data_IF_009167598985
#
_entry.id   IF_009167598985
#
_cell.length_a   1.000
_cell.length_b   1.000
_cell.length_c   1.000
_cell.angle_alpha   90.00
_cell.angle_beta   90.00
_cell.angle_gamma   90.00
#
_symmetry.space_group_name_H-M   'P 1'
#
loop_
_entity.id
_entity.type
_entity.pdbx_description
1 polymer ?
#
# COMPACT_ATOMS: atom_id res chain seq x y z
N UNK A 1 14.81 -19.21 18.43
CA UNK A 1 14.44 -18.14 19.42
C UNK A 1 14.61 -16.37 18.54
N UNK A 2 14.00 -16.01 18.05
CA UNK A 2 12.31 -15.73 18.16
C UNK A 2 11.16 -15.40 17.34
N UNK A 3 10.07 -16.03 16.49
CA UNK A 3 8.97 -15.52 16.18
C UNK A 3 9.80 -15.78 14.37
N UNK A 4 9.44 -17.33 14.52
CA UNK A 4 8.31 -17.79 13.47
C UNK A 4 6.86 -17.39 13.92
N UNK A 5 6.59 -16.33 14.12
CA UNK A 5 5.20 -15.69 14.02
C UNK A 5 4.78 -15.18 12.77
N UNK A 6 3.75 -16.18 12.15
CA UNK A 6 2.31 -15.75 12.16
C UNK A 6 3.14 -14.30 10.80
N UNK A 7 2.89 -14.93 8.96
CA UNK A 7 2.08 -15.07 8.18
C UNK A 7 0.84 -15.45 8.33
N UNK A 8 0.20 -15.12 9.46
CA UNK A 8 -1.19 -15.27 9.47
C UNK A 8 -1.66 -14.00 8.78
N UNK A 9 -2.57 -14.57 7.23
CA UNK A 9 -3.46 -13.93 6.27
C UNK A 9 -4.41 -12.83 7.09
N UNK A 10 -3.95 -11.83 7.65
CA UNK A 10 -4.26 -10.82 8.48
C UNK A 10 -4.49 -10.05 6.81
N UNK A 11 -6.26 -10.52 6.72
CA UNK A 11 -7.33 -9.28 5.78
C UNK A 11 -7.73 -8.38 7.02
N UNK A 12 -6.34 -7.12 6.54
CA UNK A 12 -6.44 -6.42 7.01
C UNK A 12 -7.67 -5.45 6.73
N UNK A 13 -9.17 -5.78 7.81
CA UNK A 13 -9.74 -4.79 7.17
C UNK A 13 -9.94 -3.42 7.87
N UNK A 14 -9.95 -2.55 6.48
CA UNK A 14 -10.08 -1.09 6.96
C UNK A 14 -11.67 -0.60 7.28
N UNK A 15 -11.55 -0.14 8.99
CA UNK A 15 -13.02 0.35 9.15
C UNK A 15 -12.73 1.93 9.47
N UNK A 16 -13.50 2.33 8.70
CA UNK A 16 -13.66 3.61 9.09
C UNK A 16 -14.53 3.91 9.56
N UNK A 17 -15.27 4.67 10.81
CA UNK A 17 -16.15 5.54 11.71
C UNK A 17 -16.34 6.35 11.24
N UNK A 18 -17.91 7.03 10.93
CA UNK A 18 -18.45 8.60 10.80
C UNK A 18 -18.51 9.35 12.04
N UNK A 19 -17.77 10.30 11.82
CA UNK A 19 -17.92 11.03 12.95
C UNK A 19 -19.31 12.30 12.79
N UNK A 20 -19.75 13.24 14.05
CA UNK A 20 -20.80 13.89 13.43
C UNK A 20 -19.79 15.46 12.48
N UNK A 21 -21.10 15.55 11.65
CA UNK A 21 -20.78 16.25 10.47
C UNK A 21 -19.88 15.44 9.18
N UNK A 22 -19.80 14.17 9.59
CA UNK A 22 -19.51 13.54 8.45
C UNK A 22 -20.76 13.44 7.27
N UNK A 23 -20.49 13.56 6.15
CA UNK A 23 -21.30 13.19 4.90
C UNK A 23 -20.72 11.53 4.27
N UNK A 24 -21.69 11.25 3.60
CA UNK A 24 -21.43 9.81 2.88
C UNK A 24 -20.38 10.01 1.85
N UNK A 25 -20.08 11.02 1.59
CA UNK A 25 -19.23 11.24 0.03
C UNK A 25 -17.53 11.69 1.14
N UNK A 26 -18.12 11.65 2.49
CA UNK A 26 -16.15 12.54 3.12
C UNK A 26 -16.34 10.82 3.80
N UNK A 27 -16.64 10.30 3.93
CA UNK A 27 -16.64 8.77 4.80
C UNK A 27 -15.65 7.72 3.71
N UNK A 28 -16.36 7.61 2.51
CA UNK A 28 -15.85 7.05 1.38
C UNK A 28 -14.52 7.50 1.23
N UNK A 29 -14.32 8.94 0.93
CA UNK A 29 -12.95 9.41 0.35
C UNK A 29 -11.88 9.01 1.90
N UNK A 30 -12.51 9.50 3.06
CA UNK A 30 -11.65 8.40 4.29
C UNK A 30 -11.07 7.60 3.68
N UNK A 31 -11.96 6.47 3.60
CA UNK A 31 -11.71 5.19 3.35
C UNK A 31 -10.37 4.94 2.42
N UNK A 32 -10.79 5.30 1.37
CA UNK A 32 -10.26 5.30 -0.21
C UNK A 32 -8.41 5.49 0.58
N UNK A 33 -8.53 6.88 0.89
CA UNK A 33 -7.53 7.47 1.33
C UNK A 33 -6.33 6.72 2.32
N UNK A 34 -7.36 5.79 3.21
CA UNK A 34 -6.38 4.98 4.54
C UNK A 34 -5.80 3.73 3.33
N UNK A 35 -7.13 3.03 2.60
CA UNK A 35 -6.55 1.97 1.51
C UNK A 35 -5.36 2.40 0.12
N UNK A 36 -5.39 3.53 0.15
CA UNK A 36 -3.99 3.71 -0.64
C UNK A 36 -2.59 3.74 0.42
N UNK A 37 -3.36 4.21 1.58
CA UNK A 37 -1.69 4.69 2.59
C UNK A 37 -1.49 3.15 2.65
N UNK A 38 -2.43 2.58 3.39
CA UNK A 38 -1.69 1.19 3.72
C UNK A 38 -1.45 0.16 2.46
N UNK A 39 -1.47 0.78 1.02
CA UNK A 39 -1.22 -0.40 0.13
C UNK A 39 -1.97 -1.09 -0.15
N UNK A 40 -2.80 -1.69 0.54
CA UNK A 40 -4.01 -2.74 0.02
C UNK A 40 -4.59 -2.99 -1.78
N UNK A 41 -4.62 -1.97 -2.05
CA UNK A 41 -5.14 -2.19 -3.65
C UNK A 41 -4.30 -2.78 -3.97
N UNK A 42 -2.61 -2.15 -3.99
CA UNK A 42 -1.60 -2.85 -5.00
C UNK A 42 -0.96 -3.62 -4.45
N UNK A 43 -1.09 -4.21 -3.48
CA UNK A 43 -0.94 -6.01 -2.62
C UNK A 43 -1.69 -6.70 -3.31
N UNK A 44 -3.34 -6.36 -3.03
CA UNK A 44 -4.04 -7.51 -3.82
C UNK A 44 -3.89 -8.00 -5.30
N UNK A 45 -3.77 -6.57 -6.28
CA UNK A 45 -3.45 -6.80 -7.27
C UNK A 45 -1.64 -7.23 -8.13
N UNK A 46 -0.95 -7.26 -7.03
CA UNK A 46 0.30 -8.02 -7.28
C UNK A 46 0.37 -9.44 -7.14
N UNK A 47 -0.93 -10.00 -5.76
CA UNK A 47 -1.08 -10.96 -5.45
C UNK A 47 -2.25 -11.46 -6.52
N UNK A 48 -2.84 -11.10 -7.25
CA UNK A 48 -3.88 -11.76 -8.43
C UNK A 48 -3.01 -12.63 -9.39
N UNK A 49 -1.78 -12.36 -9.45
CA UNK A 49 -0.98 -12.84 -11.04
C UNK A 49 -0.06 -13.29 -10.11
N UNK A 50 1.17 -14.43 -10.84
CA UNK A 50 2.27 -15.22 -10.04
C UNK A 50 3.59 -14.05 -10.63
N UNK A 51 4.14 -13.65 -10.11
CA UNK A 51 5.35 -12.97 -10.38
C UNK A 51 6.92 -13.74 -9.96
N UNK A 52 7.58 -13.62 -10.86
CA UNK A 52 9.07 -14.69 -11.22
C UNK A 52 9.82 -13.76 -9.80
N UNK A 53 10.63 -14.27 -8.88
CA UNK A 53 11.24 -13.22 -8.35
C UNK A 53 12.66 -12.40 -8.55
N UNK A 54 12.54 -12.84 -9.47
CA UNK A 54 13.93 -11.87 -10.66
C UNK A 54 13.06 -10.73 -11.23
N UNK A 55 11.38 -10.57 -11.55
CA UNK A 55 11.30 -9.27 -11.78
C UNK A 55 10.38 -8.10 -10.69
N UNK A 56 10.18 -9.17 -9.42
CA UNK A 56 10.22 -8.46 -8.48
C UNK A 56 11.37 -7.68 -7.57
N UNK A 57 12.26 -8.27 -8.38
CA UNK A 57 13.82 -7.89 -7.93
C UNK A 57 14.18 -6.37 -8.65
N UNK A 58 13.75 -6.54 -10.17
CA UNK A 58 13.94 -5.30 -10.98
C UNK A 58 12.92 -3.94 -10.69
N UNK A 59 11.89 -4.33 -10.30
CA UNK A 59 10.79 -3.37 -9.90
C UNK A 59 11.66 -2.56 -9.03
N UNK A 60 11.77 -3.76 -7.92
CA UNK A 60 12.09 -2.77 -6.55
C UNK A 60 13.01 -1.85 -7.04
N UNK A 61 14.29 -2.21 -7.88
CA UNK A 61 15.24 -1.32 -8.11
C UNK A 61 14.77 0.10 -9.07
N UNK A 62 14.04 -0.58 -9.85
CA UNK A 62 13.46 1.02 -10.56
C UNK A 62 12.77 1.56 -10.11
N UNK A 63 11.81 1.15 -9.31
CA UNK A 63 11.21 2.21 -8.20
C UNK A 63 12.06 3.34 -7.16
N UNK A 64 13.07 2.31 -6.46
CA UNK A 64 13.70 2.89 -5.47
C UNK A 64 14.82 4.02 -7.02
N UNK A 65 14.98 3.81 -7.73
CA UNK A 65 15.36 4.88 -8.72
C UNK A 65 14.55 5.41 -9.24
N UNK A 66 13.33 5.88 -9.59
CA UNK A 66 12.44 6.11 -9.53
C UNK A 66 12.20 7.49 -8.41
N UNK A 67 11.97 6.85 -7.23
CA UNK A 67 12.21 7.79 -6.02
C UNK A 67 13.41 8.76 -6.10
N UNK A 68 14.53 8.32 -5.94
CA UNK A 68 15.60 9.34 -5.77
C UNK A 68 15.84 10.33 -6.96
N UNK A 69 15.42 9.98 -8.23
CA UNK A 69 15.11 10.83 -9.53
C UNK A 69 13.98 11.93 -9.39
N UNK A 70 13.13 11.62 -8.53
CA UNK A 70 12.03 12.71 -8.32
C UNK A 70 12.72 13.74 -6.96
N UNK A 71 13.59 12.99 -6.21
CA UNK A 71 13.55 13.88 -4.85
C UNK A 71 14.85 14.93 -4.93
N UNK A 72 15.41 14.74 -6.04
CA UNK A 72 16.48 15.51 -7.01
C UNK A 72 15.51 16.24 -7.71
N UNK A 73 14.91 16.49 -8.62
CA UNK A 73 14.17 16.89 -9.24
C UNK A 73 13.31 18.15 -8.15
N UNK A 74 12.77 18.04 -7.26
CA UNK A 74 12.08 18.74 -6.29
C UNK A 74 13.22 19.95 -5.31
N UNK A 75 14.07 19.33 -5.43
CA UNK A 75 15.65 19.84 -4.45
C UNK A 75 16.27 21.01 -5.57
N UNK A 76 16.29 20.94 -7.16
CA UNK A 76 16.56 22.16 -7.68
C UNK A 76 15.40 23.21 -7.22
#
# INVERSE_FOLDING_TARGET
MLSEHKKEVFFFLIIVKAGPGDNTDSVIRKFQKRAIAEGRVQEIRDRSVYRKPSELRQEYLAEKRRKIMRARRYSR
#
